data_IF_484738860353
#
_entry.id   IF_484738860353
#
_cell.length_a   1.000
_cell.length_b   1.000
_cell.length_c   1.000
_cell.angle_alpha   90.00
_cell.angle_beta   90.00
_cell.angle_gamma   90.00
#
_symmetry.space_group_name_H-M   'P 1'
#
loop_
_entity.id
_entity.type
_entity.pdbx_description
1 polymer ?
#
# COMPACT_ATOMS: atom_id res chain seq x y z
N UNK A 1 -55.14 -36.40 7.33
CA UNK A 1 -55.93 -37.22 6.72
C UNK A 1 -55.48 -37.86 5.37
N UNK A 2 -54.17 -38.16 5.21
CA UNK A 2 -53.94 -39.04 3.87
C UNK A 2 -52.06 -39.29 4.57
N UNK A 3 -52.38 -40.63 4.46
CA UNK A 3 -50.74 -41.64 4.53
C UNK A 3 -49.85 -41.27 3.78
N UNK A 4 -48.83 -41.01 3.06
CA UNK A 4 -47.45 -42.30 3.78
C UNK A 4 -46.31 -42.38 2.55
N UNK A 5 -45.29 -42.36 2.87
CA UNK A 5 -44.58 -43.93 3.21
C UNK A 5 -43.54 -43.85 1.84
N UNK A 6 -42.22 -44.33 2.29
CA UNK A 6 -40.84 -44.75 1.91
C UNK A 6 -40.66 -43.82 0.25
N UNK A 7 -39.11 -43.73 0.12
CA UNK A 7 -38.29 -44.53 0.48
C UNK A 7 -37.24 -45.12 -0.77
N UNK A 8 -35.93 -45.00 -0.72
CA UNK A 8 -34.96 -45.10 -2.06
C UNK A 8 -33.60 -44.07 -1.75
N UNK A 9 -32.81 -44.55 -1.53
CA UNK A 9 -31.70 -43.92 -1.66
C UNK A 9 -30.64 -44.62 -3.04
N UNK A 10 -29.95 -43.80 -3.74
CA UNK A 10 -28.60 -44.06 -4.63
C UNK A 10 -27.83 -43.22 -4.81
N UNK A 11 -26.18 -42.85 -3.93
CA UNK A 11 -25.20 -43.21 -4.70
C UNK A 11 -25.08 -43.67 -5.75
N UNK A 12 -24.21 -42.58 -6.85
CA UNK A 12 -23.71 -42.43 -7.82
C UNK A 12 -22.05 -41.77 -7.66
N UNK A 13 -21.12 -43.00 -6.66
CA UNK A 13 -20.11 -43.37 -8.22
C UNK A 13 -19.36 -42.75 -8.94
N UNK A 14 -18.04 -41.76 -8.22
CA UNK A 14 -17.32 -41.40 -8.86
C UNK A 14 -16.22 -42.82 -9.61
N UNK A 15 -16.57 -42.84 -11.06
CA UNK A 15 -15.83 -43.74 -11.79
C UNK A 15 -14.34 -42.54 -12.73
N UNK A 16 -13.84 -43.22 -11.99
CA UNK A 16 -12.10 -42.81 -13.11
C UNK A 16 -12.52 -43.55 -14.56
N UNK A 17 -11.67 -42.77 -15.16
CA UNK A 17 -11.00 -43.11 -16.37
C UNK A 17 -10.63 -42.29 -16.99
N UNK A 18 -9.25 -41.89 -17.16
CA UNK A 18 -8.51 -41.91 -18.02
C UNK A 18 -8.61 -42.72 -19.23
N UNK A 19 -8.17 -42.44 -20.70
CA UNK A 19 -7.86 -42.99 -21.74
C UNK A 19 -7.14 -42.29 -22.60
N UNK A 20 -6.01 -42.11 -23.04
CA UNK A 20 -4.94 -42.44 -24.20
C UNK A 20 -5.04 -42.97 -24.84
N UNK A 21 -5.57 -42.41 -26.39
CA UNK A 21 -4.89 -43.18 -27.43
C UNK A 21 -4.10 -43.43 -28.18
N UNK A 22 -3.20 -44.42 -28.25
CA UNK A 22 -1.56 -44.85 -28.31
C UNK A 22 -1.71 -44.67 -30.04
N UNK A 23 -0.30 -44.42 -30.58
CA UNK A 23 0.38 -44.57 -31.64
C UNK A 23 1.15 -45.51 -31.34
N UNK A 24 1.36 -46.75 -31.47
CA UNK A 24 2.28 -47.51 -31.66
C UNK A 24 4.03 -47.58 -32.45
N UNK A 25 4.61 -48.07 -31.71
CA UNK A 25 5.64 -49.16 -32.45
C UNK A 25 6.98 -49.36 -31.89
N UNK A 26 7.46 -50.44 -30.92
CA UNK A 26 8.42 -51.00 -30.40
C UNK A 26 9.14 -51.59 -31.51
N UNK A 27 10.36 -52.45 -30.68
CA UNK A 27 11.43 -52.42 -29.76
C UNK A 27 12.69 -52.82 -29.98
N UNK A 28 13.79 -52.78 -29.35
CA UNK A 28 14.58 -54.16 -29.29
C UNK A 28 15.50 -53.91 -27.66
N UNK A 29 15.57 -54.66 -26.68
CA UNK A 29 16.49 -55.29 -26.04
C UNK A 29 17.50 -54.63 -25.25
N UNK A 30 18.19 -54.81 -24.30
CA UNK A 30 19.08 -55.69 -23.95
C UNK A 30 20.33 -55.01 -22.61
N UNK A 31 20.12 -55.33 -22.20
CA UNK A 31 20.74 -56.31 -20.82
C UNK A 31 21.94 -55.74 -20.22
N UNK A 32 23.05 -54.92 -19.25
CA UNK A 32 24.18 -55.78 -18.67
C UNK A 32 25.23 -54.85 -19.03
N UNK A 33 25.03 -54.31 -17.13
CA UNK A 33 26.70 -54.74 -16.09
C UNK A 33 28.16 -53.95 -16.57
N UNK A 34 28.24 -53.21 -15.48
CA UNK A 34 29.86 -53.10 -15.17
C UNK A 34 30.35 -52.00 -16.23
N UNK A 35 31.58 -51.38 -15.61
CA UNK A 35 32.24 -51.52 -14.78
C UNK A 35 33.32 -49.81 -14.38
N UNK A 36 33.75 -50.20 -12.96
CA UNK A 36 34.77 -49.15 -12.05
C UNK A 36 35.91 -49.21 -13.18
N UNK A 37 37.12 -47.97 -13.09
CA UNK A 37 38.68 -47.34 -12.81
C UNK A 37 39.05 -46.82 -14.53
N UNK A 38 39.61 -45.55 -13.83
CA UNK A 38 40.70 -45.41 -13.94
C UNK A 38 41.33 -44.47 -15.19
N UNK A 39 41.65 -43.15 -15.41
CA UNK A 39 43.56 -43.49 -15.47
C UNK A 39 43.57 -41.68 -15.01
N UNK A 40 44.63 -41.33 -14.82
CA UNK A 40 45.29 -39.85 -14.50
C UNK A 40 46.56 -39.48 -14.67
N UNK A 41 46.74 -38.28 -14.80
CA UNK A 41 48.14 -37.64 -15.15
C UNK A 41 48.39 -37.08 -16.63
N UNK A 42 48.99 -36.11 -17.04
CA UNK A 42 50.36 -35.64 -16.22
C UNK A 42 50.19 -34.02 -16.58
N UNK A 43 50.57 -33.00 -15.93
CA UNK A 43 51.14 -31.39 -15.48
C UNK A 43 52.38 -31.47 -16.86
N UNK A 44 52.06 -29.98 -17.23
CA UNK A 44 53.33 -29.09 -17.69
C UNK A 44 52.87 -27.74 -18.33
N UNK A 45 52.70 -26.64 -17.52
CA UNK A 45 53.80 -25.94 -16.87
C UNK A 45 54.34 -24.97 -17.56
N UNK A 46 54.17 -23.74 -18.29
CA UNK A 46 55.19 -22.74 -18.60
C UNK A 46 55.19 -21.52 -17.36
N UNK A 47 56.39 -20.73 -17.06
CA UNK A 47 56.28 -19.62 -15.84
C UNK A 47 56.62 -18.87 -16.88
N UNK A 48 56.04 -17.18 -16.20
CA UNK A 48 56.42 -15.88 -15.67
C UNK A 48 57.40 -15.44 -17.14
N UNK A 49 56.83 -13.53 -17.00
CA UNK A 49 57.48 -12.44 -17.45
C UNK A 49 56.66 -11.33 -17.14
N UNK A 50 56.33 -11.03 -15.99
CA UNK A 50 56.51 -9.50 -15.16
C UNK A 50 56.70 -8.27 -16.01
N UNK A 51 55.49 -7.30 -15.90
CA UNK A 51 56.15 -6.25 -15.63
C UNK A 51 54.90 -5.42 -15.14
N UNK A 52 55.50 -4.78 -14.00
CA UNK A 52 54.65 -3.95 -13.10
C UNK A 52 54.81 -2.46 -13.53
N UNK A 53 53.53 -1.98 -13.78
CA UNK A 53 53.05 -0.14 -13.67
C UNK A 53 52.38 -0.03 -12.86
N UNK A 54 52.15 0.61 -11.91
CA UNK A 54 52.04 1.19 -10.65
C UNK A 54 51.91 2.95 -11.12
N UNK A 55 50.67 3.14 -11.51
CA UNK A 55 50.28 4.69 -11.20
C UNK A 55 49.40 5.35 -10.91
N UNK A 56 49.95 5.35 -9.18
CA UNK A 56 49.13 6.11 -8.48
C UNK A 56 48.62 7.36 -8.81
N UNK A 57 47.76 8.03 -9.26
CA UNK A 57 47.39 9.17 -9.52
C UNK A 57 46.63 9.69 -8.09
N UNK A 58 47.52 10.31 -6.84
CA UNK A 58 46.91 11.06 -5.59
C UNK A 58 46.50 12.74 -6.49
N UNK A 59 45.03 12.12 -6.97
CA UNK A 59 43.96 13.46 -6.71
C UNK A 59 44.12 14.08 -5.28
N UNK A 60 45.00 15.15 -4.65
CA UNK A 60 44.66 15.57 -3.28
C UNK A 60 43.29 16.60 -3.87
N UNK A 61 42.52 16.07 -3.05
CA UNK A 61 41.23 16.71 -2.48
C UNK A 61 41.33 17.06 -1.50
N UNK A 62 41.63 18.50 -1.09
CA UNK A 62 42.11 19.45 -0.71
C UNK A 62 40.36 19.38 0.48
N UNK A 63 40.05 18.93 1.33
CA UNK A 63 38.81 18.13 2.35
C UNK A 63 39.15 19.03 3.13
N UNK A 64 38.82 20.57 3.35
CA UNK A 64 38.35 21.46 4.36
C UNK A 64 38.09 20.50 5.70
N UNK A 65 39.04 19.94 6.35
CA UNK A 65 38.98 20.04 7.98
C UNK A 65 37.91 21.04 8.50
N UNK A 66 37.01 20.46 8.80
CA UNK A 66 36.24 21.70 9.50
C UNK A 66 36.31 20.86 11.01
N UNK A 67 37.76 21.05 11.70
CA UNK A 67 37.18 20.84 13.34
C UNK A 67 35.89 21.88 13.83
N UNK A 68 34.83 20.84 14.06
CA UNK A 68 33.81 20.95 15.30
C UNK A 68 33.62 19.78 15.41
N UNK A 69 33.35 19.08 16.80
CA UNK A 69 33.80 18.11 17.30
C UNK A 69 32.03 17.10 16.82
N UNK A 70 32.69 16.14 16.61
CA UNK A 70 31.52 14.92 16.93
C UNK A 70 32.13 13.52 16.85
N UNK A 71 31.97 12.81 17.42
CA UNK A 71 33.21 11.34 17.76
C UNK A 71 33.20 10.51 16.40
N UNK A 72 34.21 10.26 16.99
CA UNK A 72 34.97 8.75 15.58
C UNK A 72 33.94 7.57 15.63
N UNK A 73 32.92 7.87 16.33
CA UNK A 73 31.85 6.48 15.88
C UNK A 73 30.80 7.23 15.14
N UNK A 74 30.52 8.04 14.56
CA UNK A 74 29.18 8.00 14.03
C UNK A 74 29.31 7.85 12.62
N UNK A 75 28.24 6.86 12.74
CA UNK A 75 27.54 6.57 11.12
C UNK A 75 28.14 7.36 10.09
N UNK A 76 28.87 7.02 9.10
CA UNK A 76 28.63 7.71 8.11
C UNK A 76 27.32 8.50 7.22
N UNK A 77 26.92 9.31 7.08
CA UNK A 77 25.64 9.77 6.84
C UNK A 77 26.10 10.45 5.23
N UNK A 78 24.65 10.34 4.53
CA UNK A 78 24.92 10.51 3.14
C UNK A 78 24.49 12.49 3.03
N UNK A 79 25.15 13.36 2.51
CA UNK A 79 24.89 14.69 2.08
C UNK A 79 23.95 14.62 0.91
N UNK A 80 22.44 15.43 0.97
CA UNK A 80 21.83 15.63 -0.50
C UNK A 80 22.19 16.81 -0.25
N UNK A 81 22.64 16.48 -1.98
CA UNK A 81 23.34 17.31 -2.80
C UNK A 81 21.89 18.74 -3.31
N UNK A 82 22.83 20.03 -3.65
CA UNK A 82 22.39 20.90 -4.21
C UNK A 82 21.21 20.76 -5.20
N UNK A 83 21.45 19.71 -6.23
CA UNK A 83 20.79 18.99 -7.20
C UNK A 83 19.31 18.08 -6.48
N UNK A 84 19.59 17.79 -5.84
CA UNK A 84 18.39 16.93 -5.37
C UNK A 84 17.53 18.20 -4.55
N UNK A 85 18.20 18.87 -4.01
CA UNK A 85 17.49 19.96 -3.06
C UNK A 85 16.37 21.13 -3.97
N UNK A 86 17.03 21.14 -5.01
CA UNK A 86 16.61 21.97 -6.11
C UNK A 86 14.99 21.29 -6.44
N UNK A 87 14.95 20.08 -6.80
CA UNK A 87 13.69 19.10 -6.42
C UNK A 87 12.72 19.51 -6.00
N UNK A 88 12.93 19.56 -4.61
CA UNK A 88 11.96 19.61 -3.63
C UNK A 88 11.22 21.15 -3.86
N UNK A 89 11.48 22.05 -4.57
CA UNK A 89 11.16 23.36 -5.06
C UNK A 89 10.62 23.20 -6.31
N UNK A 90 10.62 22.03 -7.70
CA UNK A 90 10.05 22.17 -8.83
C UNK A 90 9.33 20.52 -8.93
N UNK A 91 8.28 20.78 -8.61
CA UNK A 91 7.11 19.31 -9.01
C UNK A 91 7.53 18.82 -10.11
N UNK A 92 7.79 19.33 -11.23
CA UNK A 92 7.64 18.65 -12.43
C UNK A 92 9.40 17.75 -12.48
N UNK A 93 10.16 18.37 -12.09
CA UNK A 93 11.66 17.96 -11.82
C UNK A 93 11.64 16.78 -11.12
N UNK A 94 10.82 16.80 -9.88
CA UNK A 94 10.64 15.49 -8.72
C UNK A 94 9.63 14.62 -9.39
N UNK A 95 8.86 14.88 -10.18
CA UNK A 95 8.11 14.17 -10.89
C UNK A 95 8.68 13.21 -11.78
N UNK A 96 9.92 13.67 -12.54
CA UNK A 96 10.11 13.44 -13.59
C UNK A 96 11.59 12.25 -13.09
N UNK A 97 12.06 12.65 -11.83
CA UNK A 97 13.56 12.29 -11.11
C UNK A 97 12.56 11.02 -9.96
N UNK A 98 11.72 10.78 -9.91
CA UNK A 98 11.38 9.62 -9.22
C UNK A 98 10.32 8.62 -9.90
N UNK A 99 9.65 8.86 -11.59
CA UNK A 99 9.34 8.20 -12.30
C UNK A 99 9.50 7.44 -13.01
N UNK A 100 9.81 5.83 -12.87
CA UNK A 100 10.41 4.68 -12.97
C UNK A 100 10.09 4.45 -14.49
N UNK A 101 9.33 5.23 -15.11
CA UNK A 101 8.75 4.93 -16.44
C UNK A 101 7.63 3.41 -16.40
N UNK A 102 7.03 3.56 -17.45
CA UNK A 102 5.50 2.48 -17.80
C UNK A 102 6.34 1.18 -17.53
N UNK A 103 7.78 0.67 -17.78
CA UNK A 103 8.57 -0.89 -18.08
C UNK A 103 9.05 -0.65 -16.60
N UNK A 104 8.80 0.23 -15.49
CA UNK A 104 10.24 0.25 -14.42
C UNK A 104 11.59 0.66 -14.34
N UNK A 105 12.43 0.55 -16.37
CA UNK A 105 13.67 0.82 -16.34
C UNK A 105 14.48 1.80 -15.46
N UNK A 106 13.93 2.99 -15.20
CA UNK A 106 14.40 3.86 -14.45
C UNK A 106 14.03 3.70 -12.54
N UNK A 107 13.44 2.26 -12.16
CA UNK A 107 13.73 2.40 -11.01
C UNK A 107 14.55 2.46 -9.99
N UNK A 108 15.67 2.26 -10.70
CA UNK A 108 17.25 2.19 -9.76
C UNK A 108 17.80 3.97 -9.77
N UNK A 109 16.94 4.87 -10.40
CA UNK A 109 16.93 6.58 -9.85
C UNK A 109 16.22 6.65 -8.69
N UNK A 110 14.90 6.42 -8.16
CA UNK A 110 14.39 6.39 -7.77
C UNK A 110 14.75 6.31 -6.43
N UNK A 111 15.43 4.56 -6.02
CA UNK A 111 16.02 4.03 -5.24
C UNK A 111 17.41 4.80 -4.97
N UNK A 112 18.55 4.98 -5.67
CA UNK A 112 19.68 5.73 -5.92
C UNK A 112 19.33 7.45 -4.73
N UNK A 113 18.16 8.25 -5.13
CA UNK A 113 17.26 8.91 -4.50
C UNK A 113 17.02 8.84 -3.09
N UNK A 114 16.69 7.60 -2.67
CA UNK A 114 15.45 7.51 -1.57
C UNK A 114 16.49 6.23 -0.54
N UNK A 115 17.21 5.52 -0.83
CA UNK A 115 17.25 4.48 -0.17
C UNK A 115 18.60 4.49 0.02
N UNK A 116 19.06 5.46 1.39
CA UNK A 116 20.01 5.88 2.20
C UNK A 116 19.86 5.13 3.51
N UNK A 117 20.68 4.97 4.41
CA UNK A 117 21.19 4.38 5.54
C UNK A 117 21.46 5.79 6.54
N UNK A 118 21.21 6.61 6.00
CA UNK A 118 20.93 7.87 7.51
C UNK A 118 21.62 8.83 5.98
N UNK A 119 20.98 10.05 6.75
CA UNK A 119 21.18 11.46 6.28
C UNK A 119 21.68 12.80 7.28
N UNK A 120 22.70 13.45 6.41
CA UNK A 120 23.40 14.62 7.25
C UNK A 120 22.21 15.85 7.11
N UNK A 121 22.64 16.07 8.19
CA UNK A 121 21.71 17.70 8.82
C UNK A 121 20.10 17.53 8.26
N UNK A 122 19.57 18.27 7.53
CA UNK A 122 17.91 18.33 7.16
C UNK A 122 17.58 17.56 5.71
N UNK A 123 18.87 16.64 5.70
CA UNK A 123 18.68 15.22 4.37
C UNK A 123 17.47 15.14 4.16
N UNK A 124 17.20 14.28 5.24
CA UNK A 124 15.81 13.40 5.29
C UNK A 124 14.89 14.31 4.91
N UNK A 125 14.28 15.75 5.61
CA UNK A 125 13.08 16.60 5.56
C UNK A 125 13.40 16.81 4.01
N UNK A 126 14.63 17.36 3.09
CA UNK A 126 14.40 17.81 2.32
C UNK A 126 13.69 16.45 1.05
N UNK A 127 14.56 15.39 1.36
CA UNK A 127 13.97 14.21 0.36
C UNK A 127 12.46 14.26 0.44
N UNK A 128 11.94 14.50 1.49
CA UNK A 128 10.38 14.27 2.44
C UNK A 128 10.04 15.32 1.00
N UNK A 129 10.10 16.86 1.10
CA UNK A 129 9.62 17.70 0.31
C UNK A 129 9.58 17.22 -0.79
N UNK A 130 10.57 16.64 -1.59
CA UNK A 130 11.37 15.95 -3.10
C UNK A 130 9.70 14.94 -3.09
N UNK A 131 9.36 13.92 -2.43
CA UNK A 131 8.71 13.16 -2.15
C UNK A 131 7.03 13.85 -2.51
N UNK A 132 6.56 14.78 -1.59
CA UNK A 132 5.94 16.10 -1.77
C UNK A 132 5.39 16.50 -2.82
N UNK A 133 6.80 17.14 -3.79
CA UNK A 133 6.57 18.01 -5.09
C UNK A 133 6.11 17.05 -5.97
N UNK A 134 6.74 15.64 -5.90
CA UNK A 134 6.51 14.26 -7.23
C UNK A 134 5.44 14.02 -7.44
N UNK A 135 4.71 13.25 -5.81
CA UNK A 135 3.63 12.37 -5.82
C UNK A 135 2.30 13.19 -5.76
N UNK A 136 2.54 14.75 -5.07
CA UNK A 136 1.30 15.53 -4.83
C UNK A 136 0.24 15.67 -6.27
N UNK A 137 -0.86 16.09 -6.25
CA UNK A 137 -1.43 16.44 -6.90
C UNK A 137 -1.05 17.88 -7.34
N UNK A 138 -1.14 18.26 -8.56
CA UNK A 138 -0.78 19.68 -8.68
C UNK A 138 -1.42 20.86 -8.43
N UNK A 139 -2.62 20.18 -7.13
CA UNK A 139 -3.45 21.87 -6.52
C UNK A 139 -4.70 20.84 -6.16
N UNK A 140 -5.96 21.45 -5.42
CA UNK A 140 -7.44 21.01 -5.23
C UNK A 140 -8.04 21.27 -6.86
N UNK A 141 -8.69 20.18 -6.68
CA UNK A 141 -9.44 19.72 -7.61
C UNK A 141 -8.51 19.00 -9.00
N UNK A 142 -7.32 18.84 -8.90
CA UNK A 142 -6.72 18.00 -10.01
C UNK A 142 -6.13 17.00 -9.61
N UNK A 143 -6.28 15.87 -10.64
CA UNK A 143 -6.40 14.52 -10.50
C UNK A 143 -4.78 14.10 -10.83
N UNK A 144 -4.45 13.12 -10.10
CA UNK A 144 -3.38 12.71 -10.32
C UNK A 144 -2.43 12.63 -11.73
N UNK A 145 -1.58 12.73 -12.33
CA UNK A 145 -1.39 11.99 -13.36
C UNK A 145 -0.66 10.68 -13.32
N UNK A 146 -0.45 10.31 -14.55
CA UNK A 146 0.24 8.85 -14.65
C UNK A 146 1.58 9.12 -14.17
N UNK A 147 2.22 10.16 -14.44
CA UNK A 147 3.82 10.13 -13.71
C UNK A 147 3.71 10.52 -12.63
N UNK A 148 2.69 11.33 -11.73
CA UNK A 148 2.99 11.02 -10.45
C UNK A 148 2.62 9.91 -9.68
N UNK A 149 1.40 9.06 -10.06
CA UNK A 149 0.95 7.78 -10.28
C UNK A 149 2.38 6.75 -9.64
N UNK A 150 3.22 6.58 -10.97
CA UNK A 150 4.36 5.68 -10.91
C UNK A 150 5.02 6.19 -10.00
N UNK A 151 5.81 7.78 -10.33
CA UNK A 151 6.89 8.18 -8.38
C UNK A 151 6.14 7.61 -7.48
N UNK A 152 4.25 7.30 -6.85
CA UNK A 152 4.02 7.14 -5.96
C UNK A 152 4.40 5.78 -5.60
N UNK A 153 4.12 4.94 -6.53
CA UNK A 153 4.40 3.35 -6.67
C UNK A 153 6.57 3.41 -6.70
N UNK A 154 6.80 4.14 -7.46
CA UNK A 154 8.59 4.39 -7.17
C UNK A 154 8.69 4.17 -5.33
N UNK A 155 8.54 5.87 -4.99
CA UNK A 155 8.54 5.85 -3.48
C UNK A 155 8.08 4.68 -3.26
N UNK A 156 7.33 4.13 -2.71
CA UNK A 156 6.94 3.02 -2.12
C UNK A 156 7.69 1.61 -2.42
N UNK A 157 8.31 1.50 -3.25
CA UNK A 157 8.91 0.52 -3.62
C UNK A 157 10.38 0.64 -3.91
N UNK A 158 11.08 1.67 -3.82
CA UNK A 158 12.31 2.00 -3.08
C UNK A 158 12.28 2.26 -1.26
N UNK A 159 11.47 2.17 -0.96
CA UNK A 159 11.34 2.30 0.72
C UNK A 159 10.91 1.20 1.30
N UNK A 160 9.99 0.02 0.63
CA UNK A 160 9.69 -1.00 1.24
C UNK A 160 11.00 -1.72 1.53
N UNK A 161 10.75 -2.41 2.83
CA UNK A 161 11.39 -3.05 3.83
C UNK A 161 12.78 -2.69 4.00
N UNK A 162 12.37 -1.05 4.33
CA UNK A 162 13.61 -0.11 5.22
C UNK A 162 13.29 0.35 6.05
N UNK A 163 13.92 0.90 7.29
CA UNK A 163 13.60 1.37 8.26
C UNK A 163 13.26 3.02 7.43
N UNK A 164 12.56 3.95 7.63
CA UNK A 164 12.15 5.29 7.27
C UNK A 164 12.67 6.34 8.61
N UNK A 165 13.24 7.19 8.18
CA UNK A 165 13.64 8.14 9.27
C UNK A 165 12.96 8.95 9.51
N UNK A 166 12.79 8.88 10.79
CA UNK A 166 11.55 9.84 11.27
C UNK A 166 11.33 11.35 10.44
N UNK A 167 12.12 12.18 10.20
CA UNK A 167 11.97 13.53 9.16
C UNK A 167 11.33 13.15 8.20
N UNK A 168 11.27 11.89 7.46
CA UNK A 168 11.24 11.57 5.80
C UNK A 168 9.65 11.36 5.94
N UNK A 169 9.43 10.11 7.06
CA UNK A 169 8.57 9.16 7.84
C UNK A 169 6.77 10.23 7.83
N UNK A 170 6.49 11.66 7.63
CA UNK A 170 5.88 12.26 7.22
C UNK A 170 5.12 12.33 6.29
N UNK A 171 6.51 12.80 5.01
CA UNK A 171 5.83 12.83 3.49
C UNK A 171 5.93 11.50 3.25
N UNK A 172 6.38 10.59 3.52
CA UNK A 172 5.42 9.29 2.76
C UNK A 172 4.17 8.73 3.30
N UNK A 173 4.47 9.22 4.75
CA UNK A 173 2.26 9.54 5.29
C UNK A 173 1.13 9.50 4.16
N UNK A 174 2.13 11.15 4.14
CA UNK A 174 1.16 12.14 2.88
C UNK A 174 0.78 11.50 1.79
N UNK A 175 2.21 11.09 1.17
CA UNK A 175 1.70 10.35 -0.18
C UNK A 175 0.88 9.05 -0.07
N UNK A 176 0.76 7.77 0.74
CA UNK A 176 0.14 7.23 0.54
C UNK A 176 -1.15 7.48 1.03
N UNK A 177 -1.32 8.94 2.10
CA UNK A 177 -2.72 9.10 2.02
C UNK A 177 -3.39 10.12 0.71
N UNK A 178 -2.64 10.44 0.12
CA UNK A 178 -3.30 11.37 -1.63
C UNK A 178 -3.78 9.95 -2.44
N UNK A 179 -3.37 8.47 -1.91
CA UNK A 179 -3.57 7.49 -2.87
C UNK A 179 -4.02 6.23 -1.92
N UNK A 180 -4.78 6.97 -1.11
CA UNK A 180 -5.83 6.45 0.18
C UNK A 180 -6.60 5.47 -0.51
N UNK A 181 -7.11 5.16 -1.66
CA UNK A 181 -8.14 4.75 -2.10
C UNK A 181 -7.10 2.91 -2.82
N UNK A 182 -5.86 3.76 -3.43
CA UNK A 182 -5.21 2.59 -4.05
C UNK A 182 -4.48 2.23 -3.20
N UNK A 183 -3.67 2.44 -2.35
CA UNK A 183 -3.00 2.09 -0.94
C UNK A 183 -4.31 0.78 -0.49
N UNK A 184 -5.23 1.54 -0.20
CA UNK A 184 -6.38 0.50 -0.14
C UNK A 184 -6.67 -1.14 -0.23
N UNK A 185 -5.93 -1.23 -1.23
CA UNK A 185 -6.44 -2.57 -2.03
C UNK A 185 -4.68 -3.79 -1.74
N UNK A 186 -5.28 -4.48 -0.86
CA UNK A 186 -4.42 -5.73 -0.83
C UNK A 186 -5.17 -6.99 -1.18
N UNK A 187 -4.43 -7.82 -0.91
CA UNK A 187 -4.72 -8.97 -2.18
C UNK A 187 -5.81 -10.40 -1.03
N UNK A 188 -6.69 -10.01 -0.54
CA UNK A 188 -7.29 -11.45 0.38
C UNK A 188 -8.82 -11.58 -0.12
N UNK A 189 -9.64 -10.48 -0.75
CA UNK A 189 -11.14 -10.84 -1.26
C UNK A 189 -11.11 -10.75 -2.97
N UNK A 190 -10.27 -10.98 -3.88
CA UNK A 190 -10.58 -10.73 -4.98
C UNK A 190 -10.24 -9.84 -5.75
N UNK A 191 -8.71 -9.31 -5.31
CA UNK A 191 -8.55 -8.13 -5.78
C UNK A 191 -7.80 -9.17 -7.00
N UNK A 192 -7.74 -8.19 -8.41
CA UNK A 192 -6.57 -8.64 -9.50
C UNK A 192 -5.57 -9.10 -8.99
N UNK A 193 -5.21 -10.61 -9.70
CA UNK A 193 -4.11 -11.20 -9.54
C UNK A 193 -2.90 -9.67 -9.52
N UNK A 194 -1.80 -10.63 -9.51
CA UNK A 194 -0.66 -10.11 -9.81
C UNK A 194 -0.26 -10.22 -11.15
N UNK A 195 -1.19 -10.90 -12.01
CA UNK A 195 -1.09 -11.13 -13.32
C UNK A 195 -1.69 -10.16 -14.09
N UNK A 196 -2.82 -9.54 -13.39
CA UNK A 196 -4.31 -8.61 -14.08
C UNK A 196 -3.15 -6.80 -14.46
N UNK A 197 -1.71 -6.84 -13.46
CA UNK A 197 -1.83 -5.96 -13.57
C UNK A 197 -0.27 -5.87 -14.10
N UNK A 198 -0.47 -4.82 -14.98
CA UNK A 198 0.58 -4.74 -16.05
C UNK A 198 1.53 -3.82 -16.14
N UNK A 199 1.48 -2.77 -15.05
CA UNK A 199 2.39 -2.01 -14.13
C UNK A 199 2.44 -0.77 -13.47
N UNK A 200 3.34 -0.33 -12.98
CA UNK A 200 3.47 0.54 -11.89
C UNK A 200 2.28 1.67 -11.60
N UNK A 201 1.35 2.52 -12.77
CA UNK A 201 0.42 2.84 -12.87
C UNK A 201 -1.03 2.37 -13.40
N UNK A 202 -1.98 3.29 -13.16
CA UNK A 202 -3.22 2.65 -13.80
C UNK A 202 -3.76 4.01 -14.80
N UNK A 203 -3.94 3.90 -15.93
CA UNK A 203 -4.73 5.13 -16.59
C UNK A 203 -6.21 5.77 -16.20
N UNK A 204 -7.03 6.49 -16.05
CA UNK A 204 -8.03 7.11 -15.34
C UNK A 204 -9.64 6.17 -16.85
N UNK A 205 -9.00 5.59 -17.23
CA UNK A 205 -9.74 4.90 -17.80
C UNK A 205 -10.37 3.38 -16.91
N UNK A 206 -9.53 2.75 -16.50
CA UNK A 206 -9.52 1.68 -15.08
C UNK A 206 -10.32 1.91 -14.23
N UNK A 207 -10.81 3.21 -13.90
CA UNK A 207 -12.02 4.07 -12.70
C UNK A 207 -13.17 3.48 -13.17
N UNK A 208 -13.11 3.25 -14.28
CA UNK A 208 -14.25 3.02 -14.84
C UNK A 208 -15.44 2.11 -14.50
N UNK A 209 -16.59 2.05 -14.00
CA UNK A 209 -17.33 0.80 -13.62
C UNK A 209 -17.64 -0.19 -15.02
N UNK A 210 -17.47 -1.93 -14.90
CA UNK A 210 -17.46 -2.09 -15.47
C UNK A 210 -19.21 -2.39 -16.03
N UNK A 211 -19.41 -3.24 -16.99
CA UNK A 211 -20.76 -3.97 -17.16
C UNK A 211 -21.94 -4.59 -15.91
N UNK A 212 -20.75 -4.85 -15.21
CA UNK A 212 -21.76 -5.66 -13.81
C UNK A 212 -21.64 -4.43 -12.56
N UNK A 213 -21.20 -3.12 -12.84
CA UNK A 213 -20.96 -2.35 -12.10
C UNK A 213 -19.70 -2.48 -10.80
N UNK A 214 -18.82 -3.58 -11.03
CA UNK A 214 -17.05 -3.73 -10.39
C UNK A 214 -16.44 -2.87 -11.80
N UNK A 215 -14.96 -2.23 -10.34
CA UNK A 215 -14.08 -1.60 -11.01
C UNK A 215 -13.06 -1.91 -10.08
N UNK A 216 -12.11 -2.58 -10.46
CA UNK A 216 -10.90 -2.86 -9.75
C UNK A 216 -10.33 -1.97 -8.52
N UNK A 217 -10.04 -0.61 -9.36
CA UNK A 217 -9.54 0.35 -8.66
C UNK A 217 -10.25 1.13 -7.72
N UNK A 218 -11.46 0.39 -7.42
CA UNK A 218 -12.37 0.91 -5.93
C UNK A 218 -13.27 1.59 -6.41
N UNK A 219 -14.28 2.65 -5.89
CA UNK A 219 -15.40 2.78 -6.28
C UNK A 219 -15.16 4.36 -6.00
N UNK A 220 -16.38 5.30 -6.31
CA UNK A 220 -16.36 6.73 -6.72
C UNK A 220 -15.32 7.61 -6.30
N UNK A 221 -14.37 6.73 -7.60
CA UNK A 221 -13.30 7.53 -7.96
C UNK A 221 -13.53 8.24 -8.96
N UNK A 222 -13.01 9.74 -9.11
CA UNK A 222 -12.51 10.50 -10.33
C UNK A 222 -12.07 9.97 -11.50
N UNK A 223 -12.92 10.26 -12.40
CA UNK A 223 -12.93 9.83 -13.70
C UNK A 223 -11.46 10.30 -14.89
N UNK A 224 -10.79 11.22 -13.87
CA UNK A 224 -9.79 11.66 -14.73
C UNK A 224 -8.41 11.40 -14.29
N UNK A 225 -8.17 10.60 -13.14
CA UNK A 225 -7.47 10.25 -11.87
C UNK A 225 -6.70 9.43 -12.53
N UNK A 226 -5.36 9.49 -12.38
CA UNK A 226 -4.70 7.79 -12.71
C UNK A 226 -4.16 7.43 -11.61
N UNK A 227 -4.32 6.28 -11.21
CA UNK A 227 -4.03 5.50 -10.12
C UNK A 227 -2.73 4.26 -9.96
N UNK A 228 -1.78 4.39 -8.36
CA UNK A 228 -0.85 4.33 -8.42
C UNK A 228 -1.19 2.82 -7.80
N UNK A 229 -0.48 1.52 -8.80
CA UNK A 229 -0.86 0.20 -8.89
C UNK A 229 0.03 -0.57 -7.77
N UNK A 230 0.40 -0.35 -6.00
CA UNK A 230 1.14 -0.52 -5.19
C UNK A 230 0.66 -2.74 -5.55
N UNK A 231 -0.05 -2.92 -5.88
CA UNK A 231 0.16 -4.66 -6.11
C UNK A 231 1.05 -4.84 -7.36
N UNK A 232 1.36 -4.17 -8.01
CA UNK A 232 2.23 -4.44 -9.67
C UNK A 232 3.74 -5.18 -8.80
N UNK A 233 4.23 -6.47 -9.23
CA UNK A 233 4.93 -6.59 -8.55
C UNK A 233 5.76 -7.21 -9.77
N UNK A 234 6.58 -6.64 -10.74
CA UNK A 234 7.61 -6.95 -11.62
C UNK A 234 8.71 -7.81 -11.13
N UNK A 235 7.96 -9.73 -11.14
CA UNK A 235 8.85 -10.72 -10.88
C UNK A 235 10.05 -10.90 -11.69
N UNK A 236 10.76 -10.26 -12.46
CA UNK A 236 11.38 -9.96 -13.29
C UNK A 236 12.66 -8.56 -12.21
N UNK A 237 11.90 -8.40 -11.60
CA UNK A 237 12.65 -6.92 -11.23
C UNK A 237 13.28 -7.10 -9.62
N UNK A 238 12.53 -7.79 -8.91
CA UNK A 238 12.58 -8.39 -8.07
C UNK A 238 12.65 -7.07 -6.89
N UNK A 239 10.98 -6.21 -6.93
CA UNK A 239 10.77 -4.84 -6.56
C UNK A 239 8.81 -5.14 -6.54
N UNK A 240 9.20 -5.03 -5.33
CA UNK A 240 7.74 -4.48 -4.95
C UNK A 240 7.02 -3.13 -3.69
N UNK A 241 6.29 -3.07 -3.59
CA UNK A 241 5.82 -1.92 -3.04
C UNK A 241 5.35 -2.28 -1.58
N UNK A 242 4.90 -3.28 -1.27
CA UNK A 242 4.69 -3.12 -0.17
C UNK A 242 4.05 -2.79 0.91
N UNK A 243 3.36 -1.94 0.77
CA UNK A 243 2.36 -0.77 1.42
C UNK A 243 1.77 -1.40 2.87
N UNK A 244 1.38 -2.68 2.98
CA UNK A 244 1.45 -3.37 4.62
C UNK A 244 2.94 -2.93 5.52
N UNK A 245 4.32 -3.29 4.82
CA UNK A 245 5.45 -3.36 5.40
C UNK A 245 5.57 -1.63 5.36
N UNK A 246 5.55 -0.91 4.75
CA UNK A 246 5.28 0.83 4.85
C UNK A 246 4.44 0.87 6.02
N UNK A 247 3.26 0.48 5.65
CA UNK A 247 2.68 1.27 6.89
C UNK A 247 2.44 0.88 8.31
N UNK A 248 3.45 -0.47 8.68
CA UNK A 248 3.86 -0.70 9.38
C UNK A 248 4.96 0.36 10.38
N UNK A 249 5.91 0.34 9.49
CA UNK A 249 7.29 0.99 9.36
C UNK A 249 6.75 2.59 9.79
N UNK A 250 5.68 3.55 9.34
CA UNK A 250 5.49 4.45 9.26
C UNK A 250 4.18 4.89 10.46
N UNK A 251 3.98 3.80 11.54
CA UNK A 251 3.07 3.74 12.22
C UNK A 251 3.93 4.08 13.50
N UNK A 252 5.02 4.19 13.62
CA UNK A 252 6.06 4.60 15.13
C UNK A 252 6.36 5.92 14.98
N UNK A 253 6.22 6.42 13.96
CA UNK A 253 6.38 8.01 13.92
C UNK A 253 5.09 8.66 14.19
N UNK A 254 4.55 9.45 15.48
CA UNK A 254 3.32 9.97 15.58
C UNK A 254 2.49 10.88 14.51
N UNK A 255 3.30 11.49 13.82
CA UNK A 255 2.75 12.23 12.92
C UNK A 255 1.93 11.59 11.40
N UNK A 256 3.30 10.70 10.97
CA UNK A 256 2.82 9.71 10.02
C UNK A 256 1.69 8.95 10.75
N UNK A 257 1.39 8.43 11.98
CA UNK A 257 0.24 7.93 12.11
C UNK A 257 -0.64 8.92 12.05
N UNK A 258 -0.96 9.86 12.64
CA UNK A 258 -2.22 10.73 12.63
C UNK A 258 -2.49 11.71 11.08
N UNK A 259 -1.51 11.25 10.09
CA UNK A 259 -2.15 11.52 8.59
C UNK A 259 -2.75 10.56 8.05
N UNK A 260 -2.20 9.61 8.00
CA UNK A 260 -2.69 7.97 7.66
C UNK A 260 -4.31 7.86 8.33
N UNK A 261 -4.22 7.77 9.74
CA UNK A 261 -4.93 7.83 10.65
C UNK A 261 -6.60 8.66 9.48
N UNK A 262 -6.14 10.17 9.83
CA UNK A 262 -6.72 11.49 9.14
C UNK A 262 -7.40 10.76 7.75
N UNK A 263 -6.50 10.45 6.92
CA UNK A 263 -6.66 10.08 5.52
C UNK A 263 -7.84 8.57 5.59
N UNK A 264 -7.55 7.68 6.22
CA UNK A 264 -8.50 6.54 6.68
C UNK A 264 -10.24 7.55 7.18
N UNK A 265 -10.28 8.24 8.14
CA UNK A 265 -11.54 9.09 8.58
C UNK A 265 -12.14 9.97 7.60
N UNK A 266 -11.17 10.15 6.71
CA UNK A 266 -11.61 11.03 5.77
C UNK A 266 -12.15 10.49 4.68
N UNK A 267 -11.67 9.07 4.16
CA UNK A 267 -12.21 8.64 3.33
C UNK A 267 -13.59 7.42 3.48
N UNK A 268 -13.43 7.49 5.05
CA UNK A 268 -15.01 6.77 5.46
C UNK A 268 -15.82 7.97 5.23
N UNK A 269 -15.85 9.08 5.47
CA UNK A 269 -16.78 10.06 5.28
C UNK A 269 -17.39 10.60 4.58
N UNK A 270 -15.83 10.33 3.35
CA UNK A 270 -16.48 10.64 1.46
C UNK A 270 -17.44 9.11 1.26
N UNK A 271 -16.81 7.87 1.28
CA UNK A 271 -17.13 6.77 1.31
C UNK A 271 -19.19 6.67 1.61
N UNK A 272 -19.52 7.08 3.03
CA UNK A 272 -20.72 7.24 3.22
C UNK A 272 -21.46 7.86 2.68
N UNK A 273 -21.28 9.41 2.77
CA UNK A 273 -21.63 10.43 2.02
C UNK A 273 -22.52 9.70 0.22
N UNK A 274 -21.60 8.58 -0.20
CA UNK A 274 -22.44 8.52 -1.54
C UNK A 274 -23.45 7.49 -1.58
N UNK A 275 -23.77 6.74 -0.54
CA UNK A 275 -24.24 5.56 -0.10
C UNK A 275 -25.66 6.01 -0.88
N UNK A 276 -26.52 5.14 -0.85
CA UNK A 276 -27.86 5.21 -1.10
C UNK A 276 -28.61 5.28 -0.04
N UNK A 277 -30.28 5.86 0.34
CA UNK A 277 -30.68 5.81 1.30
C UNK A 277 -31.04 4.76 2.14
N UNK A 278 -30.98 3.49 0.97
CA UNK A 278 -30.94 2.16 2.17
C UNK A 278 -29.18 1.63 2.31
N UNK A 279 -28.72 2.34 2.13
CA UNK A 279 -26.93 2.36 2.79
C UNK A 279 -26.05 1.26 1.99
N UNK A 280 -26.57 1.30 0.44
CA UNK A 280 -26.36 0.51 -0.31
C UNK A 280 -25.75 1.18 -1.94
N UNK A 281 -24.96 0.46 -2.51
CA UNK A 281 -24.03 0.66 -3.70
C UNK A 281 -25.46 1.41 -4.60
N UNK A 282 -25.15 2.72 -4.84
CA UNK A 282 -25.68 3.36 -6.17
C UNK A 282 -25.65 2.98 -7.77
N UNK A 283 -24.81 2.14 -7.82
CA UNK A 283 -24.38 1.80 -9.30
C UNK A 283 -25.11 0.26 -9.61
N UNK A 284 -25.40 -0.51 -8.48
CA UNK A 284 -25.99 -1.48 -8.22
C UNK A 284 -27.56 -1.67 -9.46
N UNK A 285 -27.06 -2.54 -10.43
CA UNK A 285 -28.25 -3.17 -11.36
C UNK A 285 -29.23 -4.15 -10.82
N UNK A 286 -30.46 -4.41 -10.95
CA UNK A 286 -31.20 -5.76 -10.53
C UNK A 286 -30.79 -6.87 -11.52
N UNK A 287 -30.26 -8.12 -10.89
CA UNK A 287 -29.97 -9.05 -12.32
C UNK A 287 -28.72 -9.18 -12.25
N UNK A 288 -27.86 -8.44 -11.24
CA UNK A 288 -26.49 -8.52 -11.33
C UNK A 288 -26.52 -10.23 -10.03
N UNK A 289 -25.78 -11.40 -10.87
CA UNK A 289 -25.66 -12.72 -10.12
C UNK A 289 -24.56 -12.15 -8.79
N UNK A 290 -23.54 -11.50 -9.13
CA UNK A 290 -22.42 -11.76 -8.56
C UNK A 290 -22.23 -10.42 -6.83
N UNK A 291 -23.21 -9.64 -7.07
CA UNK A 291 -23.83 -8.82 -5.65
C UNK A 291 -25.47 -8.56 -5.52
N UNK A 292 -25.49 -8.37 -4.00
CA UNK A 292 -26.88 -7.75 -3.75
C UNK A 292 -26.33 -5.92 -3.74
N UNK A 293 -27.56 -5.71 -3.63
CA UNK A 293 -27.27 -4.08 -3.27
C UNK A 293 -26.24 -3.40 -2.26
N UNK A 294 -25.81 -4.62 -1.55
CA UNK A 294 -25.32 -3.89 -0.17
C UNK A 294 -23.12 -4.58 -0.36
N UNK A 295 -23.24 -6.02 -1.24
CA UNK A 295 -22.19 -6.47 -1.64
C UNK A 295 -20.86 -5.64 -1.53
N UNK A 296 -20.65 -4.59 -2.14
CA UNK A 296 -19.82 -4.12 -2.34
C UNK A 296 -19.34 -3.19 -1.32
N UNK A 297 -20.45 -2.36 -1.18
CA UNK A 297 -20.79 -1.65 0.21
C UNK A 297 -19.98 -2.26 1.59
N UNK A 298 -20.56 -3.25 1.94
CA UNK A 298 -19.67 -4.46 2.61
C UNK A 298 -18.69 -4.61 2.67
N UNK A 299 -17.94 -4.78 1.48
CA UNK A 299 -16.57 -5.31 1.13
C UNK A 299 -15.82 -3.37 1.54
N UNK A 300 -16.16 -3.11 0.98
CA UNK A 300 -15.29 -1.59 1.34
C UNK A 300 -15.36 -0.90 2.71
N UNK A 301 -16.77 -1.40 3.44
CA UNK A 301 -16.67 -0.81 5.09
C UNK A 301 -15.64 -1.83 6.00
N UNK A 302 -15.20 -3.31 5.35
CA UNK A 302 -14.59 -3.78 5.72
C UNK A 302 -12.92 -3.45 5.90
N UNK A 303 -12.34 -2.91 4.98
CA UNK A 303 -11.54 -2.89 4.38
C UNK A 303 -11.40 -1.32 5.36
N UNK A 304 -12.18 -0.44 5.29
CA UNK A 304 -11.46 0.72 5.62
C UNK A 304 -11.59 0.70 7.45
N UNK A 305 -12.80 -0.57 8.00
CA UNK A 305 -12.77 -0.74 9.30
C UNK A 305 -11.17 -1.26 9.98
N UNK A 306 -10.90 -2.05 8.57
CA UNK A 306 -9.67 -3.26 9.26
C UNK A 306 -8.74 -1.99 9.13
N UNK A 307 -8.42 -1.19 8.39
CA UNK A 307 -7.19 -0.08 8.41
C UNK A 307 -7.36 0.57 9.33
N UNK A 308 -8.23 0.92 10.21
CA UNK A 308 -8.22 1.71 11.30
C UNK A 308 -7.84 0.69 12.35
N UNK A 309 -8.40 -0.40 12.22
CA UNK A 309 -7.78 -1.84 13.23
C UNK A 309 -6.24 -1.75 13.05
N UNK A 310 -6.16 -1.85 12.12
CA UNK A 310 -4.19 -1.99 12.00
C UNK A 310 -3.30 -1.18 12.62
N UNK A 311 -3.74 -0.02 12.50
CA UNK A 311 -3.13 1.40 12.97
C UNK A 311 -3.15 1.39 14.48
N UNK A 312 -4.41 0.91 15.30
CA UNK A 312 -4.68 0.64 16.32
C UNK A 312 -3.73 -0.67 16.73
N UNK A 313 -3.94 -2.09 16.34
CA UNK A 313 -2.45 -3.09 15.85
C UNK A 313 -1.77 -2.65 16.66
N UNK A 314 -0.98 -1.76 15.56
CA UNK A 314 0.48 -1.29 15.21
C UNK A 314 1.01 -0.82 16.40
N UNK A 315 0.07 0.59 17.10
CA UNK A 315 0.56 1.51 18.29
C UNK A 315 0.56 0.02 19.48
N UNK A 316 -0.38 -0.19 19.44
CA UNK A 316 -0.62 -1.13 20.89
C UNK A 316 0.71 -2.21 21.14
N UNK A 317 1.16 -2.60 19.84
CA UNK A 317 2.47 -3.67 19.47
C UNK A 317 3.61 -2.90 19.91
N UNK A 318 3.56 -2.00 19.19
CA UNK A 318 4.80 -0.57 19.49
C UNK A 318 4.84 -0.45 20.66
N UNK A 319 3.52 -0.70 21.63
CA UNK A 319 3.86 -0.02 23.02
C UNK A 319 4.51 -0.89 24.11
N UNK A 320 3.92 -2.41 23.82
CA UNK A 320 4.03 -3.69 24.15
C UNK A 320 6.26 -3.75 23.39
N UNK A 321 6.15 -3.65 23.01
CA UNK A 321 7.77 -4.01 22.13
C UNK A 321 9.02 -3.03 22.75
N UNK A 322 8.40 -2.21 22.90
CA UNK A 322 9.14 -0.99 23.57
C UNK A 322 9.67 0.21 22.91
N UNK A 323 9.05 -0.14 20.94
CA UNK A 323 9.66 0.89 20.00
C UNK A 323 8.56 2.11 20.25
N UNK A 324 7.69 2.26 20.93
CA UNK A 324 6.37 3.60 21.71
C UNK A 324 7.08 3.27 23.02
N UNK A 325 8.49 3.92 23.95
CA UNK A 325 8.29 3.89 25.38
C UNK A 325 7.55 5.00 25.89
N UNK A 326 6.67 5.98 25.31
CA UNK A 326 5.85 6.78 26.23
C UNK A 326 4.64 7.10 25.26
N UNK A 327 3.94 6.07 25.60
CA UNK A 327 2.25 5.64 24.98
C UNK A 327 1.53 6.97 25.23
N UNK A 328 1.74 8.04 26.14
CA UNK A 328 0.74 9.31 26.51
C UNK A 328 1.33 9.98 25.91
N UNK A 329 2.48 10.18 25.53
CA UNK A 329 3.04 11.38 24.85
C UNK A 329 2.98 11.18 23.44
N UNK A 330 3.02 9.33 22.83
CA UNK A 330 2.74 9.22 21.37
C UNK A 330 1.12 9.63 21.00
N UNK A 331 0.42 9.53 21.91
CA UNK A 331 -1.04 9.93 21.40
C UNK A 331 -1.56 11.42 21.93
N UNK A 332 -0.37 12.22 22.72
CA UNK A 332 -0.69 13.85 22.45
C UNK A 332 -0.11 14.13 21.21
N UNK A 333 0.79 13.63 20.81
CA UNK A 333 1.79 14.48 19.56
C UNK A 333 0.62 13.83 18.10
N UNK A 334 -0.05 12.59 18.16
CA UNK A 334 -0.85 11.98 16.97
C UNK A 334 -1.99 12.85 17.30
N UNK A 335 -3.00 13.33 18.35
CA UNK A 335 -3.65 14.56 18.68
C UNK A 335 -2.99 15.83 17.72
N UNK A 336 -1.62 16.03 18.69
CA UNK A 336 -1.37 17.15 18.14
C UNK A 336 -1.75 17.53 16.38
N UNK A 337 -1.18 16.80 16.25
CA UNK A 337 -1.21 16.52 14.41
C UNK A 337 -2.02 16.01 13.69
N UNK A 338 -2.71 15.60 14.25
CA UNK A 338 -4.74 15.83 13.52
C UNK A 338 -5.18 16.68 13.68
N UNK A 339 -5.57 17.04 12.26
CA UNK A 339 -6.56 17.79 11.41
C UNK A 339 -7.69 18.04 12.55
N UNK A 340 -8.58 16.82 13.17
CA UNK A 340 -9.93 17.55 13.54
C UNK A 340 -10.63 15.90 13.04
N UNK A 341 -12.14 16.37 13.14
CA UNK A 341 -13.57 15.10 12.91
C UNK A 341 -13.83 15.54 11.10
N UNK A 342 -13.78 14.22 10.45
CA UNK A 342 -14.32 14.14 9.15
C UNK A 342 -15.79 13.64 9.13
N UNK A 343 -16.71 14.76 8.88
CA UNK A 343 -18.44 14.06 8.63
C UNK A 343 -18.75 13.99 7.34
N UNK A 344 -19.74 13.03 6.51
CA UNK A 344 -20.21 13.03 5.64
C UNK A 344 -21.13 14.13 5.42
N UNK A 345 -21.27 14.05 4.28
CA UNK A 345 -22.67 15.01 4.13
C UNK A 345 -23.84 14.90 4.43
N UNK A 346 -25.08 15.53 4.48
CA UNK A 346 -26.27 15.05 5.28
C UNK A 346 -27.00 14.77 4.09
N UNK A 347 -26.61 14.59 2.43
CA UNK A 347 -26.94 14.15 1.52
C UNK A 347 -26.23 13.58 0.68
N UNK A 348 -27.32 12.93 -0.23
CA UNK A 348 -26.35 12.14 -1.32
C UNK A 348 -24.88 13.23 -2.51
N UNK A 349 -24.08 12.70 -2.12
CA UNK A 349 -23.36 13.21 -3.09
C UNK A 349 -22.80 12.13 -4.33
N UNK A 350 -23.19 12.92 -5.49
CA UNK A 350 -22.65 12.35 -7.03
C UNK A 350 -21.57 12.67 -7.41
N UNK A 351 -20.47 13.36 -6.92
CA UNK A 351 -19.31 14.02 -7.43
C UNK A 351 -18.88 13.15 -6.88
N UNK A 352 -17.44 13.14 -8.10
CA UNK A 352 -15.84 12.49 -7.39
C UNK A 352 -15.19 13.09 -7.85
N UNK A 353 -14.76 13.69 -6.32
CA UNK A 353 -13.26 14.68 -6.42
C UNK A 353 -12.18 13.48 -6.42
N UNK A 354 -11.01 14.13 -6.61
CA UNK A 354 -9.37 14.01 -6.75
C UNK A 354 -9.14 12.98 -5.43
N UNK A 355 -8.46 12.17 -5.09
CA UNK A 355 -8.04 11.20 -4.33
C UNK A 355 -7.54 12.30 -3.69
N UNK A 356 -6.20 13.15 -4.07
CA UNK A 356 -5.85 13.92 -3.31
C UNK A 356 -6.97 15.43 -2.36
N UNK A 357 -7.94 15.46 -2.89
CA UNK A 357 -9.01 16.73 -2.38
C UNK A 357 -9.81 15.64 -1.02
N UNK A 358 -9.72 14.18 -1.47
CA UNK A 358 -10.28 13.31 -0.13
C UNK A 358 -9.46 13.17 1.11
N UNK A 359 -8.33 13.07 0.79
CA UNK A 359 -7.18 13.33 1.52
C UNK A 359 -7.46 14.97 2.26
N UNK A 360 -6.97 15.50 1.39
CA UNK A 360 -6.83 17.07 2.31
C UNK A 360 -8.52 17.81 2.25
N UNK A 361 -9.70 16.85 3.05
CA UNK A 361 -10.96 16.99 2.90
C UNK A 361 -10.86 18.18 4.36
N UNK A 362 -11.44 19.08 4.20
CA UNK A 362 -11.67 20.11 5.53
C UNK A 362 -12.48 20.01 6.53
N UNK A 363 -12.09 20.06 7.42
CA UNK A 363 -12.32 19.09 8.94
C UNK A 363 -13.58 19.40 9.27
N UNK A 364 -14.75 19.21 9.78
CA UNK A 364 -15.70 19.32 10.76
C UNK A 364 -15.94 19.94 12.17
N UNK A 365 -14.53 20.18 12.54
CA UNK A 365 -14.03 20.81 13.90
C UNK A 365 -13.42 19.85 14.66
N UNK A 366 -12.95 20.17 15.75
CA UNK A 366 -12.00 19.64 16.48
C UNK A 366 -12.31 18.31 16.97
N UNK A 367 -11.07 17.24 17.32
CA UNK A 367 -11.43 15.79 17.15
C UNK A 367 -11.84 15.79 19.06
N UNK A 368 -12.92 14.87 18.92
CA UNK A 368 -13.54 14.82 20.72
C UNK A 368 -13.23 13.59 20.79
N UNK A 369 -12.79 13.35 22.42
CA UNK A 369 -12.86 12.12 22.94
C UNK A 369 -11.18 11.46 22.65
N UNK A 370 -11.29 10.36 23.23
CA UNK A 370 -9.59 9.64 22.86
C UNK A 370 -9.77 9.66 21.10
N UNK A 371 -8.18 9.63 21.26
CA UNK A 371 -7.81 10.19 20.04
C UNK A 371 -7.43 8.38 18.83
N UNK A 372 -6.87 7.75 20.27
CA UNK A 372 -6.89 5.67 20.03
C UNK A 372 -7.84 4.95 20.14
N UNK A 373 -8.97 5.68 20.29
CA UNK A 373 -10.42 4.83 20.21
C UNK A 373 -10.97 4.80 19.16
N UNK A 374 -10.34 3.99 17.88
CA UNK A 374 -10.20 3.68 16.48
C UNK A 374 -11.68 3.10 16.41
N UNK A 375 -12.40 2.92 17.24
CA UNK A 375 -13.43 1.93 17.02
C UNK A 375 -14.82 3.15 17.60
N UNK A 376 -14.64 3.65 18.83
CA UNK A 376 -15.42 5.14 19.06
C UNK A 376 -15.93 6.26 17.67
N UNK A 377 -14.13 6.41 17.27
CA UNK A 377 -14.07 7.35 16.40
C UNK A 377 -15.04 7.18 15.14
N UNK A 378 -15.09 5.72 15.12
CA UNK A 378 -15.68 5.11 13.36
C UNK A 378 -16.97 5.27 13.62
N UNK A 379 -17.53 4.08 14.67
CA UNK A 379 -18.82 4.37 15.44
C UNK A 379 -19.67 5.66 15.20
N UNK A 380 -18.94 7.20 16.27
CA UNK A 380 -19.79 8.30 15.91
C UNK A 380 -19.86 8.36 14.32
N UNK A 381 -18.99 8.50 13.61
CA UNK A 381 -19.27 8.83 11.90
C UNK A 381 -20.51 8.12 11.58
N UNK A 382 -20.56 6.74 11.59
CA UNK A 382 -21.85 5.95 10.67
C UNK A 382 -22.92 6.27 11.84
N UNK A 383 -22.81 6.08 13.38
CA UNK A 383 -24.30 6.51 13.80
C UNK A 383 -24.99 7.94 13.28
N UNK A 384 -23.86 8.89 13.23
CA UNK A 384 -24.24 10.17 12.98
C UNK A 384 -24.91 9.97 11.49
N UNK A 385 -24.36 9.68 10.78
CA UNK A 385 -24.55 9.68 8.93
C UNK A 385 -25.88 8.86 8.86
N UNK A 386 -25.86 7.62 9.65
CA UNK A 386 -27.27 6.83 9.49
C UNK A 386 -28.53 7.21 9.91
N UNK A 387 -28.40 8.04 10.89
CA UNK A 387 -29.62 8.97 11.66
C UNK A 387 -30.01 10.15 11.22
N UNK A 388 -28.63 10.97 10.34
CA UNK A 388 -29.32 12.34 9.38
C UNK A 388 -29.98 11.45 7.98
N UNK A 389 -29.47 10.40 7.46
CA UNK A 389 -29.79 10.33 6.15
C UNK A 389 -31.34 9.18 6.71
N UNK A 390 -31.43 8.99 7.60
CA UNK A 390 -32.88 8.07 7.94
C UNK A 390 -32.25 6.85 6.48
N UNK A 391 -30.73 5.89 7.65
CA UNK A 391 -30.62 4.45 6.89
C UNK A 391 -31.73 4.09 7.82
N UNK A 392 -32.14 2.78 7.24
CA UNK A 392 -32.73 2.00 8.13
C UNK A 392 -31.94 1.03 9.10
N UNK A 393 -32.74 1.31 10.28
CA UNK A 393 -32.22 0.86 12.17
C UNK A 393 -31.28 -0.90 11.44
N UNK A 394 -31.93 -1.29 11.02
CA UNK A 394 -31.37 -2.96 10.92
C UNK A 394 -30.15 -2.88 10.06
N UNK A 395 -30.35 -1.93 8.90
CA UNK A 395 -28.99 -1.57 7.61
C UNK A 395 -27.82 -1.43 8.39
N UNK A 396 -27.86 0.14 9.35
CA UNK A 396 -27.39 0.84 10.09
C UNK A 396 -26.31 0.11 10.97
N UNK A 397 -27.51 -0.88 11.83
CA UNK A 397 -27.07 -2.64 12.68
C UNK A 397 -25.57 -3.19 12.13
N UNK A 398 -26.32 -3.58 10.65
CA UNK A 398 -26.00 -4.33 10.01
C UNK A 398 -24.59 -3.88 9.27
N UNK A 399 -24.02 -2.92 9.00
CA UNK A 399 -22.73 -1.98 8.68
C UNK A 399 -22.01 -1.83 10.12
N UNK A 400 -23.08 -2.01 11.24
CA UNK A 400 -22.14 -1.49 12.58
C UNK A 400 -21.19 -2.66 13.05
N UNK A 401 -21.55 -3.59 12.86
CA UNK A 401 -21.71 -4.67 13.28
C UNK A 401 -20.23 -5.22 12.34
N UNK A 402 -20.54 -5.53 10.97
CA UNK A 402 -19.78 -5.67 10.04
C UNK A 402 -18.34 -4.91 9.98
N UNK A 403 -17.92 -3.14 10.62
CA UNK A 403 -17.28 -2.66 10.89
C UNK A 403 -16.71 -2.85 12.21
N UNK A 404 -17.35 -3.73 13.09
CA UNK A 404 -16.87 -4.22 14.43
C UNK A 404 -15.77 -5.22 14.38
N UNK A 405 -16.35 -6.58 13.60
CA UNK A 405 -16.11 -7.36 12.96
C UNK A 405 -14.61 -7.20 13.09
N UNK A 406 -14.44 -6.39 11.76
CA UNK A 406 -13.35 -6.51 10.68
C UNK A 406 -11.93 -5.45 11.35
N UNK A 407 -12.31 -4.48 12.39
CA UNK A 407 -11.64 -3.33 13.23
C UNK A 407 -11.03 -4.65 13.92
N UNK A 408 -12.07 -5.91 14.78
CA UNK A 408 -11.41 -6.54 15.72
C UNK A 408 -10.56 -7.35 15.08
N UNK A 409 -10.46 -7.88 13.89
CA UNK A 409 -9.58 -8.98 13.51
C UNK A 409 -9.05 -8.22 12.80
N UNK A 410 -8.42 -7.42 12.35
CA UNK A 410 -7.32 -6.59 12.33
C UNK A 410 -6.43 -6.33 13.43
N UNK A 411 -7.02 -5.51 14.36
CA UNK A 411 -6.42 -6.08 15.63
C UNK A 411 -5.85 -7.19 16.02
N UNK A 412 -6.68 -8.23 16.21
CA UNK A 412 -6.63 -9.51 16.65
C UNK A 412 -4.90 -9.92 15.74
N UNK A 413 -5.58 -10.10 14.34
CA UNK A 413 -4.47 -10.85 13.26
C UNK A 413 -2.86 -10.14 13.17
N UNK A 414 -3.17 -8.93 13.36
CA UNK A 414 -1.89 -8.11 13.25
C UNK A 414 -1.04 -8.27 14.46
N UNK A 415 -1.64 -8.07 15.90
CA UNK A 415 -1.11 -8.41 17.25
C UNK A 415 -0.34 -9.67 17.21
N UNK A 416 -1.48 -10.52 16.73
CA UNK A 416 -0.47 -12.00 16.66
C UNK A 416 0.38 -12.39 15.65
N UNK A 417 0.84 -11.68 14.63
CA UNK A 417 1.09 -12.43 13.88
C UNK A 417 2.54 -11.46 14.07
N UNK A 418 2.44 -10.17 14.34
CA UNK A 418 3.82 -9.55 14.81
C UNK A 418 3.93 -9.47 16.50
N UNK A 419 3.38 -9.42 17.37
CA UNK A 419 4.01 -8.91 18.88
C UNK A 419 3.47 -10.19 19.55
#
# INVERSE_FOLDING_TARGET
MRDGGSGGGAVSEYDDKSDDERGDATPASGAGATAVRRLAGRLRAHRLLSSAVAVAVVAAVAVPLVLTGSGADAEPCTSVSDTTRALAADPAAATKALDPGDSMDRIGGAKKLLAHDGFCGDGARTLGRVIDAGTRASGPGKPHTMAQARSAYAVAAALSDREIPAALAPSVARMLAEYEVDALRDDDFGGATSDDVTGPAAPPAEAALDSHGWVRLGRFLSPGEAHATFEYGDRYADVSADVPGLVTELAKNPESFAILYDAHRAQLAHYLERLTQQGGDPSYRPGDKYATPTTWTDNDLQDLADRIGTLMALRSGYAKDGTIKDVAAFDTSVRQHSRGTFRPASHRLTTRPPMGDIADRPTSGPLRGDVTDGRRQMFTVLDRWAKERGIPSERATAMRQLMDDYYVRALWITYVERF
#
